data_IF_635390039211
#
_entry.id   IF_635390039211
#
_cell.length_a   1.000
_cell.length_b   1.000
_cell.length_c   1.000
_cell.angle_alpha   90.00
_cell.angle_beta   90.00
_cell.angle_gamma   90.00
#
_symmetry.space_group_name_H-M   'P 1'
#
loop_
_entity.id
_entity.type
_entity.pdbx_description
1 polymer ?
#
# COMPACT_ATOMS: atom_id res chain seq x y z
N UNK A 1 11.78 5.43 -7.75
CA UNK A 1 11.86 5.71 -6.62
C UNK A 1 12.92 6.16 -5.80
N UNK A 2 13.15 7.39 -5.23
CA UNK A 2 14.06 8.19 -4.81
C UNK A 2 14.31 7.51 -3.32
N UNK A 3 15.63 7.99 -2.88
CA UNK A 3 15.88 7.65 -1.23
C UNK A 3 14.91 8.19 -0.35
N UNK A 4 14.74 9.85 -0.79
CA UNK A 4 13.60 10.18 -0.08
C UNK A 4 12.67 9.73 0.56
N UNK A 5 11.26 9.20 -1.00
CA UNK A 5 11.20 8.63 -0.87
C UNK A 5 10.66 7.43 -0.44
N UNK A 6 12.24 6.87 -0.66
CA UNK A 6 12.23 5.52 0.32
C UNK A 6 12.11 5.44 2.04
N UNK A 7 12.29 6.61 2.45
CA UNK A 7 12.74 7.69 3.48
C UNK A 7 11.09 7.41 4.23
N UNK A 8 10.34 8.09 3.31
CA UNK A 8 8.60 8.17 3.48
C UNK A 8 8.11 7.17 3.96
N UNK A 9 8.01 5.99 2.67
CA UNK A 9 7.66 5.05 3.01
C UNK A 9 7.72 4.27 3.95
N UNK A 10 8.85 4.13 4.23
CA UNK A 10 10.01 3.43 5.96
C UNK A 10 8.80 3.83 6.95
N UNK A 11 9.05 5.36 7.18
CA UNK A 11 8.50 6.27 7.90
C UNK A 11 6.92 5.59 8.15
N UNK A 12 5.69 5.95 7.08
CA UNK A 12 4.76 4.77 7.23
C UNK A 12 4.44 3.90 7.68
N UNK A 13 5.47 2.86 7.23
CA UNK A 13 5.05 1.61 7.32
C UNK A 13 5.31 1.46 8.88
N UNK A 14 6.74 1.96 9.66
CA UNK A 14 6.60 1.88 11.04
C UNK A 14 5.70 2.52 11.47
N UNK A 15 5.09 4.06 11.51
CA UNK A 15 3.58 3.91 12.22
C UNK A 15 2.78 3.10 12.08
N UNK A 16 2.20 2.07 11.12
CA UNK A 16 1.22 1.50 11.11
C UNK A 16 1.67 0.39 12.19
N UNK A 17 3.33 0.29 12.17
CA UNK A 17 3.61 -1.00 12.83
C UNK A 17 3.26 -0.66 14.06
N UNK A 18 3.57 0.42 14.98
CA UNK A 18 3.64 1.04 16.60
C UNK A 18 1.81 1.66 16.66
N UNK A 19 1.02 1.68 15.33
CA UNK A 19 -0.06 2.01 16.21
C UNK A 19 -1.33 0.80 15.71
N UNK A 20 -0.59 -0.44 15.48
CA UNK A 20 -1.55 -1.51 15.10
C UNK A 20 -1.81 -1.88 16.40
N UNK A 21 -3.47 -2.38 16.66
CA UNK A 21 -3.45 -2.96 17.76
C UNK A 21 -4.46 -4.19 17.25
N UNK A 22 -4.03 -5.36 17.84
CA UNK A 22 -5.12 -6.47 17.99
C UNK A 22 -6.36 -6.97 17.71
N UNK A 23 -7.38 -6.87 17.11
CA UNK A 23 -8.42 -7.51 17.18
C UNK A 23 -8.94 -8.88 17.57
N UNK A 24 -9.63 -9.28 16.84
CA UNK A 24 -10.77 -10.51 17.22
C UNK A 24 -10.36 -11.18 15.65
N UNK A 25 -11.15 -10.18 14.76
CA UNK A 25 -10.57 -10.05 13.42
C UNK A 25 -9.47 -10.09 12.49
N UNK A 26 -8.27 -8.81 13.34
CA UNK A 26 -7.13 -8.87 13.08
C UNK A 26 -6.10 -9.02 13.67
N UNK A 27 -5.70 -10.35 14.47
CA UNK A 27 -5.43 -10.68 15.47
C UNK A 27 -3.55 -10.01 15.67
N UNK A 28 -3.02 -10.51 14.12
CA UNK A 28 -1.52 -10.40 13.90
C UNK A 28 -1.06 -9.00 12.86
N UNK A 29 -0.20 -8.39 12.82
CA UNK A 29 0.24 -7.94 12.07
C UNK A 29 1.49 -8.35 11.30
N UNK A 30 0.74 -9.10 9.63
CA UNK A 30 1.35 -9.78 9.43
C UNK A 30 2.08 -8.46 8.03
N UNK A 31 3.07 -9.22 7.21
CA UNK A 31 3.50 -8.57 6.29
C UNK A 31 2.35 -8.51 5.15
N UNK A 32 1.44 -8.97 4.99
CA UNK A 32 -0.21 -8.71 4.46
C UNK A 32 -0.78 -7.73 4.71
N UNK A 33 -0.99 -7.55 6.05
CA UNK A 33 -1.84 -7.20 6.69
C UNK A 33 -1.40 -5.60 6.62
N UNK A 34 0.49 -5.47 6.89
CA UNK A 34 0.93 -4.00 6.62
C UNK A 34 1.20 -3.55 5.12
N UNK A 35 1.34 -3.95 4.48
CA UNK A 35 1.21 -3.70 2.87
C UNK A 35 0.02 -3.37 2.48
N UNK A 36 -1.36 -3.69 2.96
CA UNK A 36 -2.51 -3.77 3.01
C UNK A 36 -2.97 -2.17 3.81
N UNK A 37 -3.19 -2.06 4.79
CA UNK A 37 -2.66 -0.89 5.95
C UNK A 37 -2.42 0.27 5.34
N UNK A 38 -0.84 0.44 4.14
CA UNK A 38 -0.22 1.30 3.66
C UNK A 38 -0.48 1.63 2.36
N UNK A 39 -1.59 0.58 1.49
CA UNK A 39 -2.02 0.54 0.46
C UNK A 39 -3.37 1.43 0.79
N UNK A 40 -4.03 1.58 2.04
CA UNK A 40 -5.56 1.89 2.34
C UNK A 40 -5.02 3.55 2.72
N UNK A 41 -3.84 3.69 2.72
CA UNK A 41 -3.31 4.88 2.74
C UNK A 41 -3.97 5.90 1.18
N UNK A 42 -3.57 5.37 0.23
CA UNK A 42 -3.50 5.99 -0.84
C UNK A 42 -1.96 6.65 -1.54
N UNK A 43 -1.10 6.56 -0.19
CA UNK A 43 0.56 6.58 -0.48
C UNK A 43 1.28 5.89 -1.27
N UNK A 44 0.61 4.82 -1.65
CA UNK A 44 1.63 3.54 -2.24
C UNK A 44 1.15 3.64 -3.54
N UNK A 45 1.91 4.99 -4.25
CA UNK A 45 1.94 5.10 -5.69
C UNK A 45 3.14 4.25 -6.11
N UNK A 46 3.73 3.84 -6.06
CA UNK A 46 4.82 2.45 -6.74
C UNK A 46 4.37 1.07 -6.56
N UNK A 47 3.33 0.29 -5.87
CA UNK A 47 2.63 -0.95 -5.92
C UNK A 47 1.67 -1.23 -6.50
N UNK A 48 1.59 -1.59 -8.00
CA UNK A 48 0.65 -1.69 -8.93
C UNK A 48 -0.81 -1.34 -8.92
N UNK A 49 -0.79 0.11 -9.40
CA UNK A 49 -2.29 0.36 -9.41
C UNK A 49 -2.32 1.24 -11.02
N UNK A 50 -1.41 2.33 -10.27
CA UNK A 50 -2.04 3.49 -11.62
C UNK A 50 -1.06 3.51 -12.95
N UNK A 51 -0.11 3.36 -13.16
CA UNK A 51 0.86 3.08 -14.23
C UNK A 51 1.34 1.69 -14.69
N UNK A 52 1.43 0.53 -14.39
CA UNK A 52 1.77 -0.79 -14.34
C UNK A 52 0.09 -1.17 -14.87
N UNK A 53 -0.67 -0.92 -14.68
CA UNK A 53 -2.23 -1.18 -14.84
C UNK A 53 -2.64 -0.83 -16.12
N UNK A 54 -2.07 0.77 -16.43
CA UNK A 54 -2.49 1.27 -17.49
C UNK A 54 -1.63 0.71 -18.77
N UNK A 55 -0.13 0.26 -18.50
CA UNK A 55 0.45 0.06 -19.23
C UNK A 55 0.20 -1.63 -19.67
N UNK A 56 -0.14 -2.67 -18.41
CA UNK A 56 -0.18 -3.60 -18.88
C UNK A 56 -1.79 -4.50 -18.51
N UNK A 57 -2.52 -4.13 -18.42
CA UNK A 57 -3.50 -4.82 -17.75
C UNK A 57 -4.89 -4.38 -19.03
N UNK A 58 -5.70 -5.71 -19.57
CA UNK A 58 -6.69 -5.45 -20.20
C UNK A 58 -8.07 -4.49 -19.66
N UNK A 59 -8.48 -3.87 -20.51
CA UNK A 59 -9.85 -3.44 -20.31
C UNK A 59 -10.96 -4.39 -19.90
N UNK A 60 -11.42 -3.68 -18.53
CA UNK A 60 -12.33 -2.40 -17.95
C UNK A 60 -10.81 -2.42 -17.22
N UNK A 61 -10.35 -2.83 -16.52
CA UNK A 61 -9.10 -2.56 -15.32
C UNK A 61 -8.50 -1.42 -15.09
N UNK A 62 -8.01 -1.31 -16.63
CA UNK A 62 -7.22 -0.08 -16.76
C UNK A 62 -8.15 1.64 -16.72
N UNK A 63 -9.16 1.36 -16.44
CA UNK A 63 -10.16 2.60 -16.54
C UNK A 63 -10.96 2.52 -15.41
N UNK A 64 -10.60 1.74 -14.43
CA UNK A 64 -11.48 1.58 -12.78
C UNK A 64 -11.16 3.21 -12.45
N UNK A 65 -12.12 3.71 -12.13
CA UNK A 65 -11.66 4.80 -11.03
C UNK A 65 -10.98 4.77 -10.00
N UNK A 66 -10.20 5.28 -9.89
CA UNK A 66 -9.34 5.25 -8.72
C UNK A 66 -9.92 5.77 -7.43
#
# INVERSE_FOLDING_TARGET
MTEQRKAEIVSELKTIAETFKPSEDEPILDMFVLISRYNATGKNAELIGGDWVIENCPEPLKSLPA
#
